data_IF_279977902343
#
_entry.id   IF_279977902343
#
_cell.length_a   1.000
_cell.length_b   1.000
_cell.length_c   1.000
_cell.angle_alpha   90.00
_cell.angle_beta   90.00
_cell.angle_gamma   90.00
#
_symmetry.space_group_name_H-M   'P 1'
#
loop_
_entity.id
_entity.type
_entity.pdbx_description
1 polymer ?
#
# COMPACT_ATOMS: atom_id res chain seq x y z
N UNK A 1 2.81 18.75 -9.23
CA UNK A 1 2.35 17.57 -9.63
C UNK A 1 1.13 17.22 -9.09
N UNK A 2 0.12 17.02 -10.01
CA UNK A 2 -1.57 16.48 -9.45
C UNK A 2 -1.15 14.73 -8.76
N UNK A 3 -1.75 14.69 -7.78
CA UNK A 3 -2.17 13.48 -6.76
C UNK A 3 -2.28 12.36 -7.64
N UNK A 4 -2.50 12.27 -8.87
CA UNK A 4 -2.77 10.87 -9.56
C UNK A 4 -1.47 10.37 -9.86
N UNK A 5 -0.84 11.52 -10.66
CA UNK A 5 0.79 11.52 -11.04
C UNK A 5 1.80 10.68 -9.93
N UNK A 6 1.61 11.60 -8.71
CA UNK A 6 2.65 11.33 -7.53
C UNK A 6 1.73 9.31 -7.26
N UNK A 7 0.55 8.63 -7.10
CA UNK A 7 0.37 7.37 -6.84
C UNK A 7 0.60 6.87 -8.21
N UNK A 8 0.61 6.79 -9.30
CA UNK A 8 1.03 6.99 -10.27
C UNK A 8 2.76 6.10 -10.66
N UNK A 9 3.20 7.44 -10.24
CA UNK A 9 5.05 6.76 -9.92
C UNK A 9 5.26 5.82 -8.61
N UNK A 10 4.72 6.02 -7.47
CA UNK A 10 4.70 5.17 -6.26
C UNK A 10 4.49 3.73 -6.78
N UNK A 11 2.83 3.39 -7.39
CA UNK A 11 3.07 2.09 -8.05
C UNK A 11 3.92 1.85 -8.98
N UNK A 12 4.45 2.35 -9.99
CA UNK A 12 5.41 2.51 -10.84
C UNK A 12 6.84 1.99 -10.37
N UNK A 13 7.55 2.60 -9.09
CA UNK A 13 8.52 2.37 -8.18
C UNK A 13 7.85 0.81 -7.46
N UNK A 14 6.75 0.21 -7.29
CA UNK A 14 6.36 -0.95 -6.60
C UNK A 14 6.64 -1.70 -7.75
N UNK A 15 6.84 -1.33 -9.14
CA UNK A 15 6.90 -2.60 -9.98
C UNK A 15 8.29 -2.79 -10.54
N UNK A 16 9.09 -1.79 -9.94
CA UNK A 16 10.55 -1.95 -10.34
C UNK A 16 11.24 -3.50 -9.61
N UNK A 17 12.66 -3.66 -9.83
CA UNK A 17 13.12 -4.63 -8.94
C UNK A 17 13.83 -4.37 -7.62
N UNK A 18 13.93 -5.27 -6.70
CA UNK A 18 14.11 -5.07 -5.32
C UNK A 18 13.37 -5.72 -4.77
N UNK A 19 13.71 -5.86 -3.46
CA UNK A 19 12.83 -6.68 -2.36
C UNK A 19 11.45 -5.78 -2.07
N UNK A 20 10.29 -5.94 -2.22
CA UNK A 20 8.92 -5.33 -1.61
C UNK A 20 9.54 -4.67 -0.36
N UNK A 21 10.38 -4.16 0.50
CA UNK A 21 10.76 -3.34 1.11
C UNK A 21 11.56 -2.12 0.92
N UNK A 22 12.32 -2.32 0.13
CA UNK A 22 13.37 -1.61 -1.06
C UNK A 22 12.36 -0.48 -2.03
N UNK A 23 11.17 -1.45 -2.65
CA UNK A 23 10.19 -0.67 -3.48
C UNK A 23 9.10 -0.04 -2.48
N UNK A 24 8.60 -0.12 -1.22
CA UNK A 24 7.78 0.52 -0.55
C UNK A 24 8.68 1.70 -0.02
N UNK A 25 9.54 1.27 0.27
CA UNK A 25 10.49 2.57 0.42
C UNK A 25 10.83 3.62 -0.58
N UNK A 26 11.23 3.54 -1.62
CA UNK A 26 11.14 4.30 -2.90
C UNK A 26 10.28 5.30 -3.49
N UNK A 27 9.09 3.68 -3.17
CA UNK A 27 7.27 4.45 -3.07
C UNK A 27 7.10 5.63 -2.27
N UNK A 28 7.19 5.42 -1.33
CA UNK A 28 7.22 6.47 -0.16
C UNK A 28 7.73 7.66 -0.33
N UNK A 29 8.74 7.62 0.13
CA UNK A 29 9.95 8.58 -0.10
C UNK A 29 9.43 9.64 -1.35
N UNK A 30 9.79 9.19 -2.89
CA UNK A 30 9.63 9.97 -3.68
C UNK A 30 8.08 10.37 -4.13
N UNK A 31 7.23 9.74 -3.82
CA UNK A 31 5.77 10.10 -4.33
C UNK A 31 4.39 10.13 -3.17
N UNK A 32 4.70 9.19 -2.26
CA UNK A 32 3.26 9.28 -1.26
C UNK A 32 3.63 10.45 -0.01
N UNK A 33 4.95 10.49 0.53
CA UNK A 33 5.38 11.25 1.31
C UNK A 33 4.86 12.65 0.45
N UNK A 34 4.82 13.09 -0.46
CA UNK A 34 4.26 14.43 -1.35
C UNK A 34 3.19 14.33 -1.52
N UNK A 35 2.22 13.51 -1.19
CA UNK A 35 0.79 13.37 -1.02
C UNK A 35 0.28 14.25 -0.43
N UNK A 36 -0.78 15.29 -0.07
CA UNK A 36 -1.03 16.09 0.66
C UNK A 36 -3.13 15.65 1.15
N UNK A 37 -3.05 14.86 1.89
CA UNK A 37 -4.15 14.14 2.31
C UNK A 37 -5.94 15.09 1.97
N UNK A 38 -5.34 16.47 2.05
CA UNK A 38 -6.68 17.00 1.41
C UNK A 38 -6.95 17.47 -0.15
N UNK A 39 -5.76 16.64 -0.97
CA UNK A 39 -6.19 16.59 -2.12
C UNK A 39 -7.06 15.62 -2.85
N UNK A 40 -6.81 14.70 -1.16
CA UNK A 40 -7.26 13.12 -2.15
C UNK A 40 -9.00 13.46 -1.88
N UNK A 41 -9.84 12.46 -2.12
CA UNK A 41 -11.61 12.35 -2.20
C UNK A 41 -11.54 11.78 -0.63
N UNK A 42 -12.26 12.62 0.12
CA UNK A 42 -12.95 11.82 1.35
C UNK A 42 -12.68 10.17 1.54
N UNK A 43 -12.99 9.30 0.24
CA UNK A 43 -13.38 8.09 0.62
C UNK A 43 -11.45 7.87 1.15
N UNK A 44 -11.10 8.29 0.11
CA UNK A 44 -9.67 7.56 0.40
C UNK A 44 -8.38 7.99 1.32
N UNK A 45 -9.33 9.41 1.87
CA UNK A 45 -8.16 10.18 3.27
C UNK A 45 -8.00 9.30 4.18
N UNK A 46 -9.15 8.32 4.33
CA UNK A 46 -8.87 7.57 5.62
C UNK A 46 -8.10 6.40 5.65
N UNK A 47 -7.88 5.56 4.45
CA UNK A 47 -7.64 4.79 3.75
C UNK A 47 -5.96 4.96 3.74
N UNK A 48 -6.09 6.39 3.23
CA UNK A 48 -4.40 6.85 3.06
C UNK A 48 -3.84 6.82 4.28
N UNK A 49 -4.61 7.96 5.45
CA UNK A 49 -3.95 8.11 6.50
C UNK A 49 -4.08 6.63 7.38
N UNK A 50 -4.37 5.65 7.25
CA UNK A 50 -4.62 4.46 7.79
C UNK A 50 -3.03 3.85 7.26
N UNK A 51 -2.96 3.52 5.88
CA UNK A 51 -1.79 3.12 5.31
C UNK A 51 -0.22 3.91 5.59
N UNK A 52 -0.40 5.12 5.96
CA UNK A 52 0.57 6.22 6.49
C UNK A 52 0.71 6.28 7.94
N UNK A 53 -0.17 5.89 8.40
CA UNK A 53 0.35 5.15 10.01
C UNK A 53 0.47 3.88 10.25
N UNK A 54 0.42 3.36 9.15
CA UNK A 54 0.83 1.68 9.12
C UNK A 54 2.45 1.62 8.80
N UNK A 55 2.59 2.34 7.95
CA UNK A 55 3.94 2.40 7.79
C UNK A 55 5.08 3.58 8.48
N UNK A 56 4.03 4.21 9.53
CA UNK A 56 5.25 5.03 10.65
C UNK A 56 5.23 4.40 12.01
N UNK A 57 4.39 3.48 12.27
CA UNK A 57 3.81 2.86 13.31
C UNK A 57 4.97 2.43 14.82
N UNK A 58 6.07 2.45 13.99
CA UNK A 58 7.45 1.91 15.29
C UNK A 58 8.18 3.16 15.18
N UNK A 59 8.21 3.29 16.48
CA UNK A 59 9.22 4.30 16.97
C UNK A 59 10.70 4.31 16.67
N UNK A 60 11.46 5.24 15.87
CA UNK A 60 12.74 5.38 15.60
C UNK A 60 13.62 4.86 17.48
N UNK A 61 14.52 3.54 17.12
CA UNK A 61 15.61 3.37 17.88
C UNK A 61 16.34 3.68 17.85
N UNK A 62 17.21 3.73 16.65
CA UNK A 62 18.36 3.97 16.00
C UNK A 62 18.54 5.59 15.96
N UNK A 63 19.84 6.44 16.36
CA UNK A 63 19.70 7.74 16.16
C UNK A 63 19.72 8.43 14.87
N UNK A 64 18.96 8.82 14.58
CA UNK A 64 18.85 9.19 13.18
C UNK A 64 17.97 8.48 12.12
N UNK A 65 17.05 7.29 12.53
CA UNK A 65 16.13 6.90 11.79
C UNK A 65 14.85 7.58 11.72
N UNK A 66 14.35 7.49 10.60
CA UNK A 66 13.15 7.66 10.71
C UNK A 66 11.80 6.81 10.93
N UNK A 67 10.70 7.02 11.54
CA UNK A 67 9.51 6.42 11.60
C UNK A 67 9.28 5.10 10.54
N UNK A 68 9.62 5.98 9.49
CA UNK A 68 9.23 4.55 8.39
C UNK A 68 10.16 3.55 8.44
N UNK A 69 11.68 3.83 8.37
CA UNK A 69 12.68 3.15 8.30
C UNK A 69 12.69 2.00 9.24
N UNK A 70 12.31 2.77 10.84
CA UNK A 70 11.84 1.83 12.22
C UNK A 70 11.18 0.53 11.46
N UNK A 71 9.76 1.02 10.88
CA UNK A 71 8.73 0.07 10.63
C UNK A 71 8.69 -0.51 9.87
N UNK A 72 9.38 -0.16 8.25
CA UNK A 72 9.82 -1.49 7.51
C UNK A 72 10.85 -2.37 7.63
N UNK A 73 11.74 -1.96 8.77
CA UNK A 73 12.67 -2.74 9.35
C UNK A 73 11.96 -3.93 9.93
N UNK A 74 11.08 -4.09 10.75
CA UNK A 74 10.48 -4.69 11.07
C UNK A 74 9.06 -5.15 10.79
N UNK A 75 9.03 -4.81 9.66
CA UNK A 75 7.80 -5.47 8.63
C UNK A 75 8.21 -6.31 8.24
N UNK A 76 7.21 -7.57 8.37
CA UNK A 76 7.01 -8.46 7.28
C UNK A 76 7.11 -8.47 5.96
N UNK A 77 7.34 -9.67 5.03
CA UNK A 77 7.40 -9.33 3.35
C UNK A 77 5.86 -9.13 2.99
N UNK A 78 4.84 -9.87 4.13
CA UNK A 78 3.00 -10.42 3.47
C UNK A 78 2.83 -8.81 4.12
N UNK A 79 3.21 -8.49 5.47
CA UNK A 79 3.04 -7.08 5.57
C UNK A 79 3.40 -6.14 4.55
N UNK A 80 4.72 -6.10 3.58
CA UNK A 80 4.86 -5.00 2.90
C UNK A 80 4.28 -5.40 1.48
N UNK A 81 3.71 -6.95 1.44
CA UNK A 81 2.73 -6.93 0.12
C UNK A 81 1.31 -6.59 0.17
N UNK A 82 0.58 -6.63 1.74
CA UNK A 82 -0.36 -5.99 1.73
C UNK A 82 -0.50 -4.42 1.78
N UNK A 83 0.88 -4.01 2.26
CA UNK A 83 1.23 -2.24 1.90
C UNK A 83 0.89 -1.98 0.56
N UNK A 84 2.28 -2.73 -0.33
CA UNK A 84 1.80 -2.24 -1.27
C UNK A 84 0.44 -2.33 -2.33
N UNK A 85 0.05 -3.60 -1.84
CA UNK A 85 -1.29 -4.02 -2.89
C UNK A 85 -2.50 -2.36 -2.42
N UNK A 86 -2.45 -2.24 -0.79
CA UNK A 86 -3.18 -0.95 -0.89
C UNK A 86 -3.12 0.27 -1.49
N UNK A 87 -1.33 0.64 -2.07
CA UNK A 87 -1.34 1.60 -2.49
C UNK A 87 -1.91 1.32 -3.84
N UNK A 88 -1.55 0.27 -4.60
CA UNK A 88 -2.40 -0.08 -5.94
C UNK A 88 -3.89 0.05 -6.03
N UNK A 89 -4.50 -0.52 -5.00
CA UNK A 89 -5.96 -0.15 -4.71
C UNK A 89 -6.27 0.86 -4.91
N UNK A 90 -5.73 1.96 -3.83
CA UNK A 90 -6.14 3.48 -3.92
C UNK A 90 -5.72 4.18 -5.38
N UNK A 91 -4.40 4.27 -6.05
CA UNK A 91 -4.40 4.28 -7.38
C UNK A 91 -5.62 4.09 -8.32
N UNK A 92 -5.89 2.70 -8.02
CA UNK A 92 -7.37 2.28 -9.38
C UNK A 92 -8.21 2.95 -8.81
N UNK A 93 -8.31 3.36 -7.27
CA UNK A 93 -9.73 4.23 -6.92
C UNK A 93 -9.55 5.77 -7.77
N UNK A 94 -8.76 6.43 -7.40
CA UNK A 94 -8.65 7.97 -7.57
C UNK A 94 -8.28 7.54 -9.26
N UNK A 95 -7.78 7.18 -10.27
CA UNK A 95 -8.00 6.91 -11.88
C UNK A 95 -9.49 6.82 -12.22
N UNK A 96 -10.76 5.98 -11.21
CA UNK A 96 -11.74 5.97 -11.65
C UNK A 96 -12.42 6.95 -11.30
N UNK A 97 -12.13 8.34 -10.88
CA UNK A 97 -13.03 9.07 -10.00
C UNK A 97 -14.11 8.66 -8.71
N UNK A 98 -14.13 7.49 -8.28
CA UNK A 98 -14.45 6.52 -7.19
C UNK A 98 -15.92 6.46 -7.14
N UNK A 99 -17.04 5.31 -7.14
CA UNK A 99 -17.06 4.68 -5.99
C UNK A 99 -16.45 3.17 -5.32
N UNK A 100 -15.91 2.77 -4.21
CA UNK A 100 -15.08 2.00 -4.00
C UNK A 100 -16.38 1.23 -2.69
N UNK A 101 -16.78 0.32 -3.61
CA UNK A 101 -18.02 -0.45 -2.56
C UNK A 101 -17.21 -1.56 -2.10
N UNK A 102 -16.11 -2.11 -3.28
CA UNK A 102 -15.75 -3.62 -3.57
C UNK A 102 -14.04 -3.34 -3.20
N UNK A 103 -13.37 -3.33 -2.27
CA UNK A 103 -12.05 -3.66 -1.71
C UNK A 103 -12.01 -4.31 -0.62
N UNK A 104 -12.63 -5.43 -0.71
CA UNK A 104 -13.47 -6.27 0.80
C UNK A 104 -11.65 -6.47 1.33
N UNK A 105 -11.89 -6.32 2.21
CA UNK A 105 -11.29 -7.21 3.35
C UNK A 105 -10.60 -8.51 2.35
N UNK A 106 -8.83 -8.22 2.59
CA UNK A 106 -8.15 -9.66 2.71
C UNK A 106 -8.63 -10.63 3.66
N UNK A 107 -9.31 -11.63 3.46
CA UNK A 107 -9.67 -12.29 4.36
C UNK A 107 -8.03 -13.03 4.35
N UNK A 108 -7.90 -13.02 6.37
CA UNK A 108 -6.96 -13.96 6.21
C UNK A 108 -6.23 -15.03 5.95
N UNK A 109 -5.04 -15.19 5.59
CA UNK A 109 -4.17 -15.90 5.24
C UNK A 109 -5.05 -17.52 6.48
N UNK A 110 -5.43 -18.36 6.08
CA UNK A 110 -6.35 -19.05 6.45
C UNK A 110 -6.47 -20.07 5.44
N UNK A 111 -6.28 -21.30 5.40
CA UNK A 111 -6.05 -22.49 4.73
C UNK A 111 -7.34 -23.17 4.51
N UNK A 112 -8.23 -22.59 3.42
CA UNK A 112 -8.84 -23.89 2.92
C UNK A 112 -9.18 -24.16 1.37
N UNK A 113 -9.56 -24.97 1.58
CA UNK A 113 -9.37 -25.91 -0.03
C UNK A 113 -9.99 -25.55 -1.29
N UNK A 114 -9.51 -25.42 -2.67
CA UNK A 114 -10.35 -25.65 -3.31
C UNK A 114 -11.16 -26.78 -3.80
N UNK A 115 -12.43 -26.40 -3.70
CA UNK A 115 -13.52 -27.49 -4.31
C UNK A 115 -13.05 -27.84 -5.63
N UNK A 116 -12.66 -29.09 -5.62
CA UNK A 116 -12.60 -29.68 -7.26
C UNK A 116 -13.96 -30.61 -7.73
N UNK A 117 -14.67 -29.23 -8.53
CA UNK A 117 -15.54 -29.73 -9.22
C UNK A 117 -15.20 -29.04 -10.66
N UNK A 118 -14.92 -29.93 -11.78
CA UNK A 118 -15.78 -29.73 -12.93
C UNK A 118 -14.65 -29.83 -14.20
N UNK A 119 -14.27 -30.94 -14.58
CA UNK A 119 -13.94 -31.61 -15.65
C UNK A 119 -14.69 -33.19 -15.60
N UNK A 120 -16.03 -33.35 -16.76
CA UNK A 120 -16.98 -34.04 -16.63
C UNK A 120 -16.17 -35.52 -17.68
N UNK A 121 -17.37 -36.58 -17.07
CA UNK A 121 -17.14 -37.85 -17.65
C UNK A 121 -18.56 -38.73 -17.51
#
# INVERSE_FOLDING_TARGET
MATLEKFQGATLSLARSGSIKDRLTDAYRNHLALVEEDELPSELREEFRACSRALTRERPLLRGEDAFRATVRKMSNDEADDVASRVVRMFAALSRGVPSLVLARNPVSGSHAVPLYLVEA
#
